data_IF_522818621366
#
_entry.id   IF_522818621366
#
_cell.length_a   1.000
_cell.length_b   1.000
_cell.length_c   1.000
_cell.angle_alpha   90.00
_cell.angle_beta   90.00
_cell.angle_gamma   90.00
#
_symmetry.space_group_name_H-M   'P 1'
#
loop_
_entity.id
_entity.type
_entity.pdbx_description
1 polymer ?
#
# COMPACT_ATOMS: atom_id res chain seq x y z
N UNK A 1 19.86 -26.12 -26.86
CA UNK A 1 20.33 -26.72 -25.44
C UNK A 1 20.72 -26.30 -24.34
N UNK A 2 22.25 -25.44 -24.63
CA UNK A 2 22.86 -24.73 -23.98
C UNK A 2 22.06 -23.29 -23.72
N UNK A 3 21.53 -22.80 -24.60
CA UNK A 3 21.09 -21.54 -24.18
C UNK A 3 19.88 -21.50 -23.43
N UNK A 4 19.07 -22.38 -23.52
CA UNK A 4 18.14 -22.90 -22.49
C UNK A 4 18.30 -23.25 -21.08
N UNK A 5 19.13 -23.92 -21.22
CA UNK A 5 20.30 -24.10 -19.76
C UNK A 5 20.64 -22.65 -18.91
N UNK A 6 20.85 -21.77 -19.67
CA UNK A 6 21.25 -20.52 -19.64
C UNK A 6 20.49 -19.11 -19.25
N UNK A 7 19.10 -19.60 -19.94
CA UNK A 7 18.04 -18.65 -19.96
C UNK A 7 17.49 -18.72 -18.31
N UNK A 8 17.49 -20.21 -17.77
CA UNK A 8 16.55 -20.76 -16.80
C UNK A 8 16.82 -19.80 -15.52
N UNK A 9 18.22 -20.54 -15.30
CA UNK A 9 18.79 -19.24 -13.67
C UNK A 9 17.75 -17.83 -14.16
N UNK A 10 18.27 -17.01 -15.24
CA UNK A 10 18.03 -15.60 -15.04
C UNK A 10 16.54 -15.32 -14.51
N UNK A 11 15.52 -16.31 -15.60
CA UNK A 11 14.13 -16.05 -15.41
C UNK A 11 13.81 -16.01 -14.31
N UNK A 12 14.21 -17.14 -13.39
CA UNK A 12 13.39 -18.04 -11.99
C UNK A 12 14.24 -16.68 -11.31
N UNK A 13 15.40 -16.13 -11.34
CA UNK A 13 15.41 -15.21 -10.34
C UNK A 13 14.20 -13.92 -10.52
N UNK A 14 14.37 -13.46 -11.77
CA UNK A 14 13.23 -12.60 -12.18
C UNK A 14 11.86 -12.95 -11.78
N UNK A 15 11.56 -14.12 -12.11
CA UNK A 15 10.21 -14.38 -11.52
C UNK A 15 10.13 -14.48 -9.67
N UNK A 16 10.89 -14.71 -9.75
CA UNK A 16 10.73 -14.75 -7.50
C UNK A 16 11.09 -13.00 -7.48
N UNK A 17 11.49 -12.11 -8.08
CA UNK A 17 11.47 -10.74 -7.87
C UNK A 17 9.84 -10.09 -8.24
N UNK A 18 9.13 -10.64 -9.51
CA UNK A 18 7.75 -10.64 -10.34
C UNK A 18 6.72 -11.13 -9.25
N UNK A 19 6.98 -12.01 -8.62
CA UNK A 19 6.28 -13.37 -7.76
C UNK A 19 6.01 -12.35 -6.55
N UNK A 20 7.05 -12.08 -5.58
CA UNK A 20 6.88 -11.28 -4.49
C UNK A 20 6.20 -10.11 -4.57
N UNK A 21 6.49 -9.38 -5.55
CA UNK A 21 5.83 -7.88 -6.01
C UNK A 21 4.56 -8.18 -6.23
N UNK A 22 3.83 -8.63 -6.81
CA UNK A 22 2.27 -9.27 -6.93
C UNK A 22 1.94 -10.12 -5.49
N UNK A 23 2.66 -11.01 -4.71
CA UNK A 23 1.73 -11.17 -3.82
C UNK A 23 1.52 -9.77 -2.52
N UNK A 24 2.53 -9.03 -2.25
CA UNK A 24 1.89 -8.09 -1.40
C UNK A 24 0.93 -6.71 -2.21
N UNK A 25 1.48 -6.43 -3.17
CA UNK A 25 1.02 -4.89 -3.94
C UNK A 25 -0.61 -5.16 -3.48
N UNK A 26 -1.39 -4.16 -3.20
CA UNK A 26 -3.12 -3.92 -2.81
C UNK A 26 -3.72 -4.43 -4.13
N UNK A 27 -3.43 -4.01 -5.25
CA UNK A 27 -4.10 -4.59 -6.42
C UNK A 27 -4.41 -6.12 -6.33
N UNK A 28 -3.62 -6.90 -6.51
CA UNK A 28 -3.04 -8.38 -6.93
C UNK A 28 -3.08 -9.00 -5.71
N UNK A 29 -2.59 -8.44 -4.42
CA UNK A 29 -2.95 -9.16 -3.17
C UNK A 29 -4.30 -9.40 -2.71
N UNK A 30 -5.22 -9.45 -3.05
CA UNK A 30 -6.91 -8.93 -2.71
C UNK A 30 -6.85 -10.40 -2.95
N UNK A 31 -7.99 -11.14 -1.51
CA UNK A 31 -8.24 -12.81 -1.48
C UNK A 31 -8.99 -12.32 -2.90
N UNK A 32 -9.55 -12.15 -3.50
CA UNK A 32 -10.92 -11.97 -4.91
C UNK A 32 -9.69 -12.31 -5.94
N UNK A 33 -8.67 -12.56 -6.09
CA UNK A 33 -8.19 -12.76 -7.42
C UNK A 33 -7.05 -14.28 -6.85
N UNK A 34 -7.25 -15.24 -7.52
CA UNK A 34 -6.77 -16.38 -7.30
C UNK A 34 -4.89 -16.46 -7.39
N UNK A 35 -5.01 -17.34 -7.12
CA UNK A 35 -3.16 -17.43 -6.68
C UNK A 35 -2.41 -18.00 -7.79
N UNK A 36 -3.40 -19.16 -8.72
CA UNK A 36 -3.19 -18.82 -10.45
C UNK A 36 -3.05 -17.91 -10.97
N UNK A 37 -4.06 -17.45 -10.93
CA UNK A 37 -3.74 -16.05 -12.17
C UNK A 37 -2.36 -15.19 -11.65
N UNK A 38 -1.89 -14.93 -10.24
CA UNK A 38 -1.21 -14.07 -10.05
C UNK A 38 0.30 -14.74 -10.40
N UNK A 39 0.82 -16.04 -10.25
CA UNK A 39 1.78 -17.07 -11.01
C UNK A 39 1.41 -16.87 -12.51
N UNK A 40 0.32 -16.61 -13.31
CA UNK A 40 0.40 -16.86 -15.00
C UNK A 40 1.30 -15.41 -15.15
N UNK A 41 0.45 -13.95 -13.98
CA UNK A 41 0.65 -13.13 -14.28
C UNK A 41 2.15 -12.85 -14.59
N UNK A 42 2.80 -13.27 -13.45
CA UNK A 42 4.47 -12.85 -13.01
C UNK A 42 4.93 -14.39 -14.10
N UNK A 43 4.64 -15.12 -14.33
CA UNK A 43 5.49 -15.48 -15.72
C UNK A 43 5.28 -14.73 -16.31
N UNK A 44 4.24 -14.19 -16.84
CA UNK A 44 4.19 -13.53 -18.53
C UNK A 44 5.16 -12.05 -18.15
N UNK A 45 4.94 -11.61 -16.99
CA UNK A 45 5.93 -10.50 -17.08
C UNK A 45 7.54 -11.15 -17.12
N UNK A 46 7.91 -12.11 -16.58
CA UNK A 46 9.02 -12.47 -16.42
C UNK A 46 9.18 -12.77 -17.77
N UNK A 47 8.79 -13.44 -19.05
CA UNK A 47 8.86 -13.40 -20.22
C UNK A 47 9.01 -12.11 -20.90
N UNK A 48 8.29 -11.47 -20.97
CA UNK A 48 8.66 -9.98 -21.29
C UNK A 48 9.81 -9.28 -20.49
N UNK A 49 10.28 -9.31 -19.46
CA UNK A 49 11.13 -8.55 -18.67
C UNK A 49 12.85 -9.26 -19.37
N UNK A 50 12.95 -11.09 -19.22
CA UNK A 50 13.52 -11.38 -19.59
C UNK A 50 13.97 -11.16 -21.22
N UNK A 51 12.71 -11.28 -22.18
CA UNK A 51 13.09 -10.95 -23.72
C UNK A 51 13.71 -9.64 -23.75
N UNK A 52 13.74 -8.43 -22.83
CA UNK A 52 14.25 -7.27 -22.84
C UNK A 52 15.28 -6.95 -22.68
N UNK A 53 15.47 -7.50 -21.58
CA UNK A 53 17.05 -7.21 -21.10
C UNK A 53 18.32 -8.25 -21.45
N UNK A 54 18.12 -9.45 -22.09
CA UNK A 54 18.52 -10.80 -23.02
C UNK A 54 19.26 -10.97 -21.93
N UNK A 55 20.11 -11.99 -22.43
CA UNK A 55 20.70 -13.06 -21.15
C UNK A 55 22.24 -12.68 -21.21
N UNK A 56 22.66 -10.92 -20.44
CA UNK A 56 24.06 -10.70 -20.68
C UNK A 56 24.56 -11.09 -19.21
N UNK A 57 24.13 -11.83 -18.61
CA UNK A 57 24.94 -11.89 -17.21
C UNK A 57 24.73 -13.63 -16.87
N UNK A 58 25.89 -14.40 -17.39
CA UNK A 58 25.73 -15.68 -16.72
C UNK A 58 25.75 -16.06 -15.37
N UNK A 59 24.52 -16.60 -14.96
CA UNK A 59 24.60 -16.85 -13.58
C UNK A 59 24.97 -18.33 -13.11
N UNK A 60 25.65 -18.69 -12.42
CA UNK A 60 26.59 -20.30 -12.39
C UNK A 60 25.16 -20.34 -10.98
N UNK A 61 24.47 -21.92 -11.15
CA UNK A 61 24.08 -22.74 -9.93
C UNK A 61 24.64 -23.08 -8.96
N UNK A 62 25.62 -22.27 -8.14
CA UNK A 62 26.36 -22.53 -6.84
C UNK A 62 25.17 -22.24 -5.38
N UNK A 63 25.73 -22.39 -4.93
CA UNK A 63 25.01 -22.49 -3.24
C UNK A 63 25.19 -20.66 -3.31
N UNK A 64 25.77 -19.73 -3.82
CA UNK A 64 25.54 -18.62 -3.85
C UNK A 64 24.23 -18.39 -4.85
N UNK A 65 23.60 -18.97 -5.69
CA UNK A 65 22.00 -18.53 -6.34
C UNK A 65 21.08 -18.26 -5.33
N UNK A 66 21.14 -19.72 -4.07
CA UNK A 66 19.94 -19.17 -2.88
C UNK A 66 20.21 -17.67 -2.67
N UNK A 67 21.33 -17.07 -2.03
CA UNK A 67 21.37 -15.52 -1.59
C UNK A 67 20.68 -14.80 -2.98
N UNK A 68 21.12 -15.44 -3.98
CA UNK A 68 20.90 -14.35 -5.20
C UNK A 68 18.61 -14.69 -5.15
N UNK A 69 18.29 -15.35 -5.18
CA UNK A 69 16.98 -15.68 -4.77
C UNK A 69 16.39 -15.21 -3.92
N UNK A 70 16.69 -15.11 -2.44
CA UNK A 70 16.60 -14.58 -1.28
C UNK A 70 16.45 -13.04 -1.92
N UNK A 71 17.76 -12.35 -2.15
CA UNK A 71 17.78 -10.78 -2.93
C UNK A 71 16.64 -10.31 -2.97
N UNK A 72 15.88 -11.23 -4.40
CA UNK A 72 15.36 -11.09 -5.76
C UNK A 72 13.63 -10.77 -4.52
N UNK A 73 13.28 -12.11 -3.73
CA UNK A 73 11.97 -11.87 -2.85
C UNK A 73 12.59 -10.55 -2.68
N UNK A 74 13.42 -10.09 -1.48
CA UNK A 74 13.39 -8.87 -0.53
C UNK A 74 13.22 -7.83 -1.69
N UNK A 75 13.49 -8.14 -2.75
CA UNK A 75 13.36 -6.44 -3.17
C UNK A 75 12.04 -6.54 -3.79
N UNK A 76 11.59 -7.57 -4.42
CA UNK A 76 10.00 -7.28 -5.13
C UNK A 76 8.91 -7.17 -3.73
N UNK A 77 9.29 -8.16 -2.56
CA UNK A 77 8.38 -7.55 -1.03
C UNK A 77 8.90 -6.09 -0.79
N UNK A 78 10.36 -5.71 -0.81
CA UNK A 78 9.89 -3.83 -0.41
C UNK A 78 9.42 -3.22 -1.13
N UNK A 79 9.44 -3.45 -2.47
CA UNK A 79 9.20 -2.17 -3.35
C UNK A 79 7.84 -2.59 -3.38
N UNK A 80 6.77 -3.76 -3.37
CA UNK A 80 5.64 -4.23 -2.89
C UNK A 80 4.79 -3.51 -1.32
N UNK A 81 5.63 -3.45 -0.40
CA UNK A 81 5.68 -3.20 0.81
C UNK A 81 5.43 -1.39 0.98
N UNK A 82 6.11 -1.02 0.14
CA UNK A 82 5.88 0.96 -0.09
C UNK A 82 4.14 0.90 -0.64
N UNK A 83 4.11 0.12 -1.77
CA UNK A 83 2.55 0.39 -2.06
C UNK A 83 1.35 0.05 -0.92
N UNK A 84 1.55 -1.15 -0.20
CA UNK A 84 0.87 -1.58 0.77
C UNK A 84 1.18 -0.29 2.03
N UNK A 85 2.21 0.15 2.31
CA UNK A 85 1.47 0.77 3.33
C UNK A 85 0.78 2.05 2.75
N UNK A 86 1.04 2.66 1.58
CA UNK A 86 -0.29 3.57 1.30
C UNK A 86 -1.52 3.40 1.66
N UNK A 87 -1.96 1.99 1.09
CA UNK A 87 -2.83 1.62 0.88
C UNK A 87 -3.91 1.44 2.57
N UNK A 88 -2.75 0.93 3.17
CA UNK A 88 -3.13 0.82 4.79
C UNK A 88 -3.07 2.25 5.33
N UNK A 89 -2.87 3.45 5.10
CA UNK A 89 -2.51 4.72 5.70
C UNK A 89 -3.93 5.29 5.23
N UNK A 90 -4.69 4.50 4.19
CA UNK A 90 -6.24 4.78 3.86
C UNK A 90 -7.24 4.17 4.54
N UNK A 91 -6.80 3.21 4.90
CA UNK A 91 -7.60 1.85 5.86
C UNK A 91 -7.79 2.56 7.42
N UNK A 92 -6.08 2.99 7.92
CA UNK A 92 -6.38 3.89 9.13
C UNK A 92 -6.91 4.96 9.43
N UNK A 93 -7.23 5.62 8.29
CA UNK A 93 -7.89 6.65 8.03
C UNK A 93 -9.49 6.37 8.19
N UNK A 94 -9.97 5.88 7.48
CA UNK A 94 -11.38 5.27 7.45
C UNK A 94 -11.34 5.10 8.87
N UNK A 95 -10.73 4.38 9.44
CA UNK A 95 -10.98 3.56 11.08
C UNK A 95 -11.28 4.57 12.16
N UNK A 96 -10.62 5.72 12.12
CA UNK A 96 -10.84 6.52 12.79
C UNK A 96 -11.48 7.50 12.44
N UNK A 97 -12.19 7.44 11.25
CA UNK A 97 -13.34 8.05 10.64
C UNK A 97 -14.56 7.32 11.26
N UNK A 98 -14.51 5.84 11.25
CA UNK A 98 -15.94 4.74 11.57
C UNK A 98 -15.56 5.05 13.59
N UNK A 99 -14.61 4.83 13.70
CA UNK A 99 -14.54 5.35 15.73
C UNK A 99 -15.07 6.36 15.83
N UNK A 100 -15.12 7.51 15.24
CA UNK A 100 -15.21 9.10 15.66
C UNK A 100 -17.58 8.74 15.23
N UNK A 101 -17.72 8.85 14.03
CA UNK A 101 -19.06 8.41 13.77
C UNK A 101 -20.07 7.23 15.05
N UNK A 102 -18.97 6.43 15.32
CA UNK A 102 -19.84 5.33 16.36
C UNK A 102 -20.18 3.90 15.37
N UNK A 103 -19.85 3.79 14.33
CA UNK A 103 -19.98 2.93 13.80
C UNK A 103 -19.47 1.65 14.21
N UNK A 104 -18.01 1.86 15.18
CA UNK A 104 -17.72 0.71 15.76
C UNK A 104 -18.28 0.00 16.80
N UNK A 105 -19.90 0.59 17.43
CA UNK A 105 -20.92 -0.21 18.07
C UNK A 105 -21.58 -0.98 17.59
N UNK A 106 -21.57 -1.28 16.24
CA UNK A 106 -22.35 -2.18 15.68
C UNK A 106 -21.32 -3.57 15.44
N UNK A 107 -20.27 -3.50 15.69
CA UNK A 107 -19.11 -4.77 16.22
C UNK A 107 -19.17 -5.47 17.91
N UNK A 108 -19.71 -4.74 18.35
CA UNK A 108 -20.10 -4.82 19.75
C UNK A 108 -21.26 -5.50 19.68
N UNK A 109 -22.21 -5.58 19.11
CA UNK A 109 -23.80 -6.17 19.43
C UNK A 109 -24.21 -7.34 18.37
N UNK A 110 -22.85 -7.59 17.42
CA UNK A 110 -22.88 -9.24 16.79
C UNK A 110 -21.40 -9.44 16.94
N UNK A 111 -20.76 -10.24 17.80
CA UNK A 111 -19.39 -10.57 18.00
C UNK A 111 -19.45 -12.10 17.14
N UNK A 112 -20.55 -12.84 16.35
CA UNK A 112 -20.62 -13.76 16.45
C UNK A 112 -19.81 -13.93 14.58
N UNK A 113 -19.23 -12.40 13.99
CA UNK A 113 -18.99 -11.93 12.68
C UNK A 113 -16.93 -12.59 12.79
N UNK A 114 -16.94 -12.01 14.19
CA UNK A 114 -15.46 -12.37 14.10
C UNK A 114 -14.32 -11.04 13.83
N UNK A 115 -15.32 -10.29 12.66
CA UNK A 115 -14.43 -9.51 12.20
C UNK A 115 -14.55 -8.03 12.18
N UNK A 116 -13.77 -7.24 12.74
CA UNK A 116 -13.99 -5.88 12.66
C UNK A 116 -13.64 -5.02 11.53
N UNK A 117 -14.12 -5.35 10.59
CA UNK A 117 -13.79 -4.66 9.45
C UNK A 117 -14.29 -3.16 9.91
N UNK A 118 -13.63 -1.94 9.70
CA UNK A 118 -13.84 -0.80 9.37
C UNK A 118 -14.80 -0.62 7.74
N UNK A 119 -15.79 -0.27 8.03
CA UNK A 119 -16.63 0.68 6.95
C UNK A 119 -16.70 1.31 6.17
N UNK A 120 -16.00 2.49 6.35
CA UNK A 120 -14.89 3.42 5.96
C UNK A 120 -13.75 3.37 5.15
N UNK A 121 -13.05 2.32 6.27
CA UNK A 121 -11.62 2.00 6.17
C UNK A 121 -11.81 1.17 4.67
N UNK A 122 -12.75 0.24 4.35
CA UNK A 122 -13.28 -0.54 3.61
C UNK A 122 -13.53 -0.21 1.59
N UNK A 123 -14.77 1.45 2.30
CA UNK A 123 -15.16 2.03 1.61
C UNK A 123 -13.86 3.15 0.46
N UNK A 124 -13.35 3.44 1.58
CA UNK A 124 -11.92 4.70 0.83
C UNK A 124 -11.25 3.46 0.26
N UNK A 125 -10.80 2.33 0.90
CA UNK A 125 -9.56 1.87 0.02
C UNK A 125 -10.39 0.96 -1.06
N UNK A 126 -11.46 0.81 -1.56
CA UNK A 126 -12.36 0.74 -2.79
C UNK A 126 -12.43 1.73 -3.76
N UNK A 127 -12.81 2.80 -3.42
CA UNK A 127 -12.10 3.82 -3.67
C UNK A 127 -11.05 4.19 -4.57
N UNK A 128 -10.06 3.81 -3.49
CA UNK A 128 -8.97 3.99 -3.63
C UNK A 128 -8.24 3.20 -5.05
N UNK A 129 -8.76 1.97 -4.77
CA UNK A 129 -8.29 0.66 -5.42
C UNK A 129 -8.62 1.33 -7.47
N UNK A 130 -10.02 2.08 -6.80
CA UNK A 130 -10.75 2.40 -8.41
C UNK A 130 -10.30 3.79 -8.90
N UNK A 131 -9.85 4.44 -8.57
CA UNK A 131 -8.76 5.97 -8.94
C UNK A 131 -7.56 5.36 -9.19
N UNK A 132 -7.05 4.26 -8.72
CA UNK A 132 -5.52 3.60 -9.02
C UNK A 132 -5.92 3.02 -10.17
N UNK A 133 -6.61 2.64 -10.21
CA UNK A 133 -7.23 1.87 -12.01
C UNK A 133 -7.57 3.13 -12.90
N UNK A 134 -7.97 4.52 -12.78
CA UNK A 134 -8.63 5.16 -13.65
C UNK A 134 -7.31 6.06 -13.94
N UNK A 135 -6.39 6.14 -13.04
CA UNK A 135 -5.40 7.16 -13.18
C UNK A 135 -4.08 6.10 -13.80
N UNK A 136 -4.62 4.96 -14.40
CA UNK A 136 -3.59 4.04 -15.02
C UNK A 136 -2.27 3.54 -14.13
N UNK A 137 -2.69 4.31 -12.29
CA UNK A 137 -1.31 3.57 -11.55
C UNK A 137 -0.67 2.29 -11.54
N UNK A 138 -1.79 1.52 -11.50
CA UNK A 138 -1.29 0.00 -11.94
C UNK A 138 -0.08 -0.57 -12.69
N UNK A 139 -0.40 0.28 -14.11
CA UNK A 139 0.86 0.37 -15.03
C UNK A 139 1.65 1.09 -14.32
N UNK A 140 2.06 2.42 -13.86
CA UNK A 140 3.11 2.64 -13.21
C UNK A 140 3.51 2.09 -12.12
N UNK A 141 3.13 0.85 -11.39
CA UNK A 141 3.47 -0.10 -10.36
C UNK A 141 4.01 -1.04 -11.55
N UNK A 142 3.59 -1.50 -12.38
CA UNK A 142 4.39 -2.80 -13.41
C UNK A 142 5.36 -1.93 -13.97
N UNK A 143 5.79 -0.82 -14.63
CA UNK A 143 6.68 -0.33 -15.43
C UNK A 143 7.74 -0.18 -13.69
N UNK A 144 7.58 0.31 -12.69
CA UNK A 144 8.53 0.58 -11.57
C UNK A 144 9.03 -0.87 -11.21
N UNK A 145 8.12 -1.80 -11.44
CA UNK A 145 9.18 -3.33 -11.08
C UNK A 145 10.06 -3.74 -12.27
N UNK A 146 9.18 -3.64 -13.44
CA UNK A 146 9.77 -3.93 -14.80
C UNK A 146 11.48 -2.85 -15.20
N UNK A 147 11.36 -1.47 -14.79
CA UNK A 147 12.35 -0.60 -14.55
C UNK A 147 13.36 -0.76 -13.53
N UNK A 148 13.28 -1.53 -12.62
CA UNK A 148 14.20 -1.74 -11.17
C UNK A 148 15.10 -2.62 -11.68
N UNK A 149 15.17 -3.45 -12.69
CA UNK A 149 16.36 -4.56 -13.07
C UNK A 149 16.87 -3.85 -14.05
N UNK A 150 17.16 -2.46 -14.48
CA UNK A 150 18.08 -1.16 -15.16
C UNK A 150 18.64 -0.20 -14.06
N UNK A 151 18.23 -0.74 -12.51
CA UNK A 151 18.51 0.12 -11.46
C UNK A 151 19.48 -0.84 -10.58
N UNK A 152 19.06 -1.72 -10.26
CA UNK A 152 19.22 -2.89 -9.29
C UNK A 152 19.75 -4.35 -10.63
N UNK A 153 20.80 -4.25 -11.12
CA UNK A 153 21.11 -5.70 -11.54
C UNK A 153 21.66 -7.06 -10.87
N UNK A 154 20.72 -7.88 -11.52
CA UNK A 154 21.14 -9.13 -10.78
C UNK A 154 22.27 -9.27 -10.25
N UNK A 155 23.53 -8.76 -10.82
CA UNK A 155 24.81 -8.80 -10.04
C UNK A 155 25.07 -7.85 -8.91
N UNK A 156 23.91 -6.88 -8.45
CA UNK A 156 23.91 -6.20 -6.97
C UNK A 156 24.12 -6.20 -5.99
N UNK A 157 25.04 -6.05 -4.95
CA UNK A 157 25.04 -6.01 -3.55
C UNK A 157 24.45 -5.21 -2.45
N UNK A 158 23.08 -6.01 -3.08
CA UNK A 158 22.17 -5.57 -1.51
C UNK A 158 22.40 -5.36 -0.27
N UNK A 159 22.80 -6.78 -0.24
CA UNK A 159 23.58 -7.13 1.24
C UNK A 159 24.59 -6.15 1.74
N UNK A 160 24.95 -5.25 1.28
CA UNK A 160 26.28 -4.69 1.92
C UNK A 160 25.27 -3.35 1.96
N UNK A 161 24.20 -2.99 1.32
CA UNK A 161 23.52 -1.52 1.31
C UNK A 161 22.43 -1.91 2.70
N UNK A 162 22.09 -3.06 2.50
CA UNK A 162 21.40 -2.98 3.99
C UNK A 162 22.02 -3.08 5.21
N UNK A 163 22.87 -3.77 4.95
CA UNK A 163 24.25 -3.15 6.14
C UNK A 163 24.48 -1.96 6.40
N UNK A 164 24.25 -0.99 5.56
CA UNK A 164 24.41 0.74 5.90
C UNK A 164 23.44 1.07 6.28
N UNK A 165 22.53 0.42 6.49
CA UNK A 165 21.25 0.78 7.46
C UNK A 165 19.88 2.14 7.22
N UNK A 166 20.70 2.54 5.97
CA UNK A 166 19.88 3.63 4.69
C UNK A 166 18.37 3.27 4.69
N UNK A 167 18.21 2.01 4.15
CA UNK A 167 16.88 0.98 3.46
C UNK A 167 16.14 0.97 5.31
N UNK A 168 16.57 0.89 6.39
CA UNK A 168 15.64 0.87 7.33
C UNK A 168 15.44 2.49 7.80
N UNK A 169 16.34 3.16 8.33
CA UNK A 169 16.14 4.77 8.04
C UNK A 169 14.99 5.47 7.28
N UNK A 170 14.82 4.87 5.59
CA UNK A 170 13.81 4.95 4.69
C UNK A 170 12.28 4.41 5.11
N UNK A 171 12.70 3.29 5.59
CA UNK A 171 11.32 2.76 5.98
C UNK A 171 10.55 3.49 7.05
N UNK A 172 11.22 3.56 8.12
CA UNK A 172 10.92 4.03 8.80
C UNK A 172 10.43 5.46 8.96
N UNK A 173 10.91 6.43 8.18
CA UNK A 173 10.99 7.71 7.58
C UNK A 173 9.29 7.36 6.67
N UNK A 174 9.62 6.53 5.84
CA UNK A 174 8.22 6.04 5.33
C UNK A 174 6.98 5.87 5.99
N UNK A 175 6.98 4.84 6.76
CA UNK A 175 6.32 4.73 7.80
C UNK A 175 5.97 6.45 8.40
N UNK A 176 6.38 6.40 9.22
CA UNK A 176 6.01 7.34 9.95
C UNK A 176 5.12 8.98 9.18
N UNK A 177 5.90 9.21 7.77
CA UNK A 177 4.68 10.01 7.37
C UNK A 177 3.82 9.42 6.63
N UNK A 178 3.29 8.35 5.84
CA UNK A 178 2.29 7.21 5.88
C UNK A 178 1.26 7.16 7.37
N UNK A 179 1.89 7.43 8.49
CA UNK A 179 0.93 7.12 9.64
C UNK A 179 0.75 9.02 9.37
N UNK A 180 1.19 9.91 9.13
CA UNK A 180 0.99 11.32 9.29
C UNK A 180 -0.23 11.28 7.99
N UNK A 181 -0.12 10.96 7.08
CA UNK A 181 -0.79 11.00 6.28
C UNK A 181 -2.43 10.62 6.48
N UNK A 182 -2.43 9.06 7.18
CA UNK A 182 -3.73 8.85 7.65
C UNK A 182 -4.58 9.74 8.59
N UNK A 183 -3.95 10.39 9.24
CA UNK A 183 -4.61 11.57 10.34
C UNK A 183 -4.62 12.90 9.47
N UNK A 184 -3.98 13.18 8.61
CA UNK A 184 -4.14 14.36 7.66
C UNK A 184 -5.47 13.74 6.75
N UNK A 185 -5.92 12.51 6.21
CA UNK A 185 -6.88 11.75 5.67
C UNK A 185 -7.74 12.23 6.53
N UNK A 186 -7.75 11.97 7.79
CA UNK A 186 -9.35 11.60 8.79
C UNK A 186 -9.36 13.48 8.90
N UNK A 187 -8.80 13.95 9.30
CA UNK A 187 -8.64 15.26 10.43
C UNK A 187 -9.69 15.98 9.85
N UNK A 188 -10.09 15.96 8.68
CA UNK A 188 -11.29 16.97 8.51
C UNK A 188 -12.76 16.15 9.05
N UNK A 189 -13.00 14.99 8.94
CA UNK A 189 -14.28 14.07 9.42
C UNK A 189 -14.03 14.24 11.00
N UNK A 190 -12.92 13.96 11.61
CA UNK A 190 -12.64 13.72 12.88
C UNK A 190 -12.83 15.43 13.65
N UNK A 191 -12.19 16.30 13.16
CA UNK A 191 -12.74 17.14 13.55
C UNK A 191 -13.95 17.90 13.84
N UNK A 192 -14.67 17.71 12.94
CA UNK A 192 -16.62 17.99 12.88
C UNK A 192 -17.12 17.28 13.63
N UNK A 193 -16.48 16.17 13.63
CA UNK A 193 -17.43 15.20 14.54
C UNK A 193 -16.63 15.18 16.17
N UNK A 194 -16.06 15.77 16.49
CA UNK A 194 -15.31 16.38 17.45
C UNK A 194 -16.57 17.67 18.03
N UNK A 195 -16.31 18.35 17.08
CA UNK A 195 -17.39 19.68 17.59
C UNK A 195 -18.97 19.36 17.22
N UNK A 196 -19.30 17.97 17.09
CA UNK A 196 -20.16 17.41 17.01
C UNK A 196 -20.75 17.24 18.89
N UNK A 197 -19.66 16.37 19.02
CA UNK A 197 -19.66 15.68 20.27
C UNK A 197 -19.70 16.87 21.42
N UNK A 198 -18.68 17.31 21.63
CA UNK A 198 -18.96 18.88 21.76
C UNK A 198 -20.77 19.64 21.73
N UNK A 199 -21.18 19.25 21.03
CA UNK A 199 -22.50 20.22 21.07
C UNK A 199 -23.29 19.10 21.67
N UNK A 200 -23.58 18.05 21.22
CA UNK A 200 -24.28 16.94 22.74
C UNK A 200 -23.57 16.81 23.70
N UNK A 201 -22.58 17.00 24.07
CA UNK A 201 -22.35 17.51 25.45
C UNK A 201 -22.96 18.32 26.16
N UNK A 202 -23.26 19.78 25.27
CA UNK A 202 -23.67 20.92 26.02
C UNK A 202 -25.62 20.31 26.05
N UNK A 203 -25.95 19.47 24.79
CA UNK A 203 -27.52 19.11 24.96
C UNK A 203 -27.80 18.57 26.01
N UNK A 204 -26.74 17.63 26.72
CA UNK A 204 -26.94 16.77 27.54
C UNK A 204 -27.12 17.61 29.01
N UNK A 205 -26.31 18.88 29.07
CA UNK A 205 -26.28 19.78 29.97
C UNK A 205 -27.76 20.14 30.32
N UNK A 206 -28.37 21.07 28.92
CA UNK A 206 -29.63 21.77 29.17
C UNK A 206 -30.80 20.46 29.33
N UNK A 207 -30.49 19.59 28.24
CA UNK A 207 -31.82 18.51 27.97
C UNK A 207 -31.67 17.21 28.63
N UNK A 208 -31.33 17.00 30.10
CA UNK A 208 -30.98 16.26 30.88
C UNK A 208 -31.67 14.79 30.68
N UNK A 209 -32.89 15.03 30.33
CA UNK A 209 -34.17 14.11 29.59
C UNK A 209 -33.82 13.05 28.84
N UNK A 210 -33.19 13.75 27.78
CA UNK A 210 -32.63 12.81 26.88
C UNK A 210 -31.50 12.26 26.41
N UNK A 211 -31.76 10.65 26.28
CA UNK A 211 -30.68 10.25 26.41
C UNK A 211 -29.60 10.21 24.85
N UNK A 212 -28.32 10.75 25.29
CA UNK A 212 -27.55 10.60 24.72
C UNK A 212 -27.04 9.39 23.62
N UNK A 213 -27.19 8.37 23.78
CA UNK A 213 -27.17 7.38 23.31
C UNK A 213 -28.41 7.08 21.97
N UNK A 214 -29.32 7.55 22.46
CA UNK A 214 -30.26 7.50 21.62
C UNK A 214 -30.67 8.44 20.12
N UNK A 215 -29.97 9.91 20.54
CA UNK A 215 -30.35 10.73 19.81
C UNK A 215 -28.90 11.06 19.08
N UNK A 216 -27.56 10.88 19.86
CA UNK A 216 -26.51 11.46 19.51
C UNK A 216 -26.15 10.27 18.61
N UNK A 217 -26.41 9.38 18.50
CA UNK A 217 -25.54 8.27 17.35
C UNK A 217 -26.50 8.20 16.09
N UNK A 218 -27.89 8.55 15.91
CA UNK A 218 -28.43 8.78 14.67
C UNK A 218 -27.62 10.14 14.10
N UNK A 219 -27.57 11.15 14.53
CA UNK A 219 -26.92 12.60 14.59
C UNK A 219 -25.68 12.08 14.10
N UNK A 220 -25.25 11.45 14.27
CA UNK A 220 -23.34 11.57 14.37
C UNK A 220 -23.60 10.74 13.21
N UNK A 221 -24.35 9.66 13.00
CA UNK A 221 -24.40 8.83 11.28
C UNK A 221 -24.83 10.06 10.10
N UNK A 222 -25.84 10.91 10.47
CA UNK A 222 -26.10 11.52 9.60
C UNK A 222 -25.15 12.62 9.34
N UNK A 223 -24.56 13.44 10.38
CA UNK A 223 -23.34 14.04 9.61
C UNK A 223 -22.20 13.63 9.30
N UNK A 224 -21.97 12.85 9.99
CA UNK A 224 -20.71 11.66 8.77
C UNK A 224 -20.97 11.43 7.89
N UNK A 225 -21.94 10.94 7.56
CA UNK A 225 -22.08 10.65 6.00
C UNK A 225 -22.58 11.91 4.88
N UNK A 226 -23.03 12.77 5.61
CA UNK A 226 -22.77 14.22 5.17
C UNK A 226 -21.97 14.89 5.01
N UNK A 227 -20.96 14.63 5.67
CA UNK A 227 -19.52 15.35 5.34
C UNK A 227 -18.83 14.33 4.55
N UNK A 228 -18.63 12.64 4.56
CA UNK A 228 -18.14 11.88 3.54
C UNK A 228 -18.16 12.70 1.89
N UNK A 229 -20.17 12.87 2.20
CA UNK A 229 -20.44 13.29 0.95
C UNK A 229 -19.79 14.66 0.44
N UNK A 230 -19.88 15.48 1.13
CA UNK A 230 -19.38 16.54 1.44
C UNK A 230 -17.65 16.84 0.50
N UNK A 231 -17.09 15.96 1.33
CA UNK A 231 -15.52 16.06 1.11
C UNK A 231 -15.56 14.66 -0.34
N UNK A 232 -16.09 14.13 -0.90
CA UNK A 232 -15.88 13.49 -1.78
C UNK A 232 -14.90 14.11 -2.90
N UNK A 233 -15.35 15.31 -3.82
CA UNK A 233 -14.40 15.50 -4.59
C UNK A 233 -13.05 16.30 -4.08
N UNK A 234 -13.04 16.20 -3.15
CA UNK A 234 -11.96 16.47 -2.61
C UNK A 234 -10.89 15.38 -2.68
N UNK A 235 -11.37 14.17 -2.04
CA UNK A 235 -10.94 13.14 -1.44
C UNK A 235 -10.41 12.27 -3.03
N UNK A 236 -10.46 12.90 -4.45
CA UNK A 236 -9.92 12.96 -5.61
C UNK A 236 -8.64 13.29 -5.84
N UNK A 237 -8.30 14.56 -5.21
CA UNK A 237 -7.32 15.46 -4.90
C UNK A 237 -6.13 14.82 -4.23
N UNK A 238 -7.17 14.47 -3.11
CA UNK A 238 -5.96 14.15 -1.88
C UNK A 238 -5.23 12.29 -2.38
N UNK A 239 -5.74 11.87 -3.01
CA UNK A 239 -5.99 10.34 -3.35
C UNK A 239 -4.73 10.44 -4.82
N UNK A 240 -5.01 11.28 -5.46
CA UNK A 240 -3.60 11.65 -6.37
C UNK A 240 -2.24 11.88 -5.79
N UNK A 241 -2.61 13.24 -4.84
CA UNK A 241 -1.19 13.17 -4.45
C UNK A 241 -0.84 12.15 -3.20
N UNK A 242 -1.33 11.28 -2.60
CA UNK A 242 -1.16 9.54 -1.88
C UNK A 242 -0.39 8.74 -2.81
N UNK A 243 -0.95 8.81 -4.58
CA UNK A 243 -0.48 8.13 -5.37
C UNK A 243 1.20 8.35 -5.48
N UNK A 244 1.30 10.03 -6.21
CA UNK A 244 2.54 10.43 -6.26
C UNK A 244 3.79 10.67 -5.48
N UNK A 245 3.18 10.60 -3.61
CA UNK A 245 3.67 10.13 -2.98
C UNK A 245 4.21 8.95 -2.52
N UNK A 246 3.33 7.61 -2.73
CA UNK A 246 3.65 6.17 -3.28
C UNK A 246 4.77 6.29 -4.57
N UNK A 247 4.51 6.64 -5.71
CA UNK A 247 5.13 6.44 -6.52
C UNK A 247 6.75 6.96 -6.32
N UNK A 248 7.16 8.11 -5.91
CA UNK A 248 8.43 9.26 -5.14
C UNK A 248 8.69 8.01 -4.53
N UNK A 249 8.20 7.82 -3.28
CA UNK A 249 8.63 6.47 -2.30
C UNK A 249 9.15 5.14 -2.69
N UNK A 250 8.39 4.26 -3.88
CA UNK A 250 9.25 3.33 -4.68
C UNK A 250 10.57 4.09 -5.63
N UNK A 251 10.57 5.00 -6.28
CA UNK A 251 11.86 5.33 -6.47
C UNK A 251 12.36 5.66 -5.80
N UNK A 252 12.83 6.49 -4.71
CA UNK A 252 13.60 6.41 -3.37
C UNK A 252 13.84 5.24 -2.97
N UNK A 253 13.09 4.58 -3.02
CA UNK A 253 13.36 2.78 -2.20
C UNK A 253 14.30 2.17 -3.45
N UNK A 254 14.35 2.58 -4.89
CA UNK A 254 15.03 1.66 -5.66
C UNK A 254 16.46 2.31 -5.53
N UNK A 255 16.41 3.94 -5.51
CA UNK A 255 17.92 4.61 -5.76
C UNK A 255 18.57 3.54 -4.64
N UNK A 256 18.17 3.56 -3.48
CA UNK A 256 19.11 3.90 -2.51
C UNK A 256 19.40 2.05 -2.43
N UNK A 257 18.32 1.26 -2.56
CA UNK A 257 18.89 -0.16 -3.49
C UNK A 257 19.89 -0.21 -4.23
N UNK A 258 20.17 0.42 -5.15
CA UNK A 258 21.11 0.68 -6.39
C UNK A 258 22.10 1.11 -5.97
N UNK A 259 22.51 1.89 -4.41
CA UNK A 259 23.68 2.50 -4.02
C UNK A 259 23.80 4.17 -4.85
N UNK A 260 22.51 4.04 -5.43
CA UNK A 260 23.04 5.65 -6.11
C UNK A 260 22.44 6.78 -4.44
N UNK A 261 23.89 7.77 -4.41
CA UNK A 261 23.55 8.64 -3.10
C UNK A 261 21.92 9.81 -3.38
N UNK A 262 21.31 9.92 -2.88
CA UNK A 262 20.33 10.95 -3.24
C UNK A 262 20.59 12.08 -3.44
N UNK A 263 20.46 12.46 -5.02
CA UNK A 263 20.78 14.26 -5.23
C UNK A 263 19.25 14.55 -4.57
N UNK A 264 19.47 15.66 -3.80
CA UNK A 264 19.08 15.82 -3.08
C UNK A 264 18.33 16.58 -4.10
N UNK A 265 17.14 17.40 -4.26
CA UNK A 265 16.75 18.68 -4.21
C UNK A 265 17.12 19.99 -3.70
#
# INVERSE_FOLDING_TARGET
MELLVQLLPNAMLIFCRMTSFLVVVPLFSSRNVPSMFKIGLALFLTLIVTAAQGTSQLVPMDAQYVLLVIREIIVGLLLGFIAYLFFTAVQIAGSFIDMQIGLGMANVIDPMSGTTVPLMGNLKYMLAMLLLLSFNGHHFMLQGIMNSYEWIPLSNNLFAQLYGGQITEFLVKTFSSVFSLSMQLAAPVVAAMFLTDLGLGLLTRVAPQFNIFVVGVPLKIIIGFFLIALLMPELIGLFHQLFDRMFEAMQKLLNLVAGKALETP
#
